data_IF_818292168203
#
_entry.id   IF_818292168203
#
_cell.length_a   1.000
_cell.length_b   1.000
_cell.length_c   1.000
_cell.angle_alpha   90.00
_cell.angle_beta   90.00
_cell.angle_gamma   90.00
#
_symmetry.space_group_name_H-M   'P 1'
#
loop_
_entity.id
_entity.type
_entity.pdbx_description
1 polymer ?
#
# COMPACT_ATOMS: atom_id res chain seq x y z
N UNK A 1 -20.68 15.23 -25.42
CA UNK A 1 -19.54 15.89 -23.98
C UNK A 1 -20.35 15.36 -23.07
N UNK A 2 -20.02 13.69 -21.85
CA UNK A 2 -19.89 13.29 -21.24
C UNK A 2 -19.51 14.84 -19.55
N UNK A 3 -20.64 15.32 -18.94
CA UNK A 3 -19.88 16.29 -17.90
C UNK A 3 -18.88 15.05 -17.06
N UNK A 4 -17.46 15.43 -16.44
CA UNK A 4 -16.28 14.93 -15.79
C UNK A 4 -17.02 15.37 -14.48
N UNK A 5 -17.62 14.40 -13.52
CA UNK A 5 -17.42 14.96 -12.06
C UNK A 5 -16.33 14.70 -11.58
N UNK A 6 -15.24 15.53 -11.83
CA UNK A 6 -14.59 15.29 -10.36
C UNK A 6 -15.03 15.72 -8.99
N UNK A 7 -15.30 14.89 -7.94
CA UNK A 7 -15.88 15.46 -6.87
C UNK A 7 -15.13 15.97 -6.06
N UNK A 8 -14.29 16.75 -6.42
CA UNK A 8 -13.01 17.16 -5.71
C UNK A 8 -11.96 16.59 -4.12
N UNK A 9 -11.63 16.71 -3.74
CA UNK A 9 -10.57 15.96 -2.42
C UNK A 9 -11.52 16.45 -1.23
N UNK A 10 -12.03 15.27 -0.93
CA UNK A 10 -13.52 15.23 0.55
C UNK A 10 -12.40 15.81 1.59
N UNK A 11 -12.98 17.47 2.09
CA UNK A 11 -12.90 18.08 2.89
C UNK A 11 -13.25 17.45 4.07
N UNK A 12 -12.66 16.79 5.11
CA UNK A 12 -13.42 16.42 6.49
C UNK A 12 -13.35 17.54 7.32
N UNK A 13 -14.91 17.47 7.35
CA UNK A 13 -15.89 18.79 8.49
C UNK A 13 -15.20 18.65 9.62
N UNK A 14 -14.75 17.39 10.37
CA UNK A 14 -13.65 17.67 11.65
C UNK A 14 -12.30 17.31 11.03
N UNK A 15 -10.86 17.60 11.56
CA UNK A 15 -9.56 17.24 11.45
C UNK A 15 -9.53 16.16 12.67
N UNK A 16 -10.47 15.31 13.32
CA UNK A 16 -10.31 14.41 13.84
C UNK A 16 -9.55 12.81 12.91
N UNK A 17 -8.40 12.91 12.82
CA UNK A 17 -7.66 11.70 11.93
C UNK A 17 -7.49 10.50 13.40
N UNK A 18 -8.37 9.56 12.90
CA UNK A 18 -7.90 8.40 14.09
C UNK A 18 -7.06 7.24 13.24
N UNK A 19 -6.15 6.87 14.15
CA UNK A 19 -4.90 5.84 13.41
C UNK A 19 -6.11 4.46 13.65
N UNK A 20 -5.84 3.70 12.23
CA UNK A 20 -6.53 2.30 11.84
C UNK A 20 -5.26 1.61 13.16
N UNK A 21 -6.14 0.82 13.47
CA UNK A 21 -6.01 -0.21 14.60
C UNK A 21 -5.24 -1.55 13.97
N UNK A 22 -4.38 -2.49 14.27
CA UNK A 22 -4.18 -3.76 13.79
C UNK A 22 -5.06 -4.20 12.82
N UNK A 23 -6.16 -4.78 13.02
CA UNK A 23 -7.58 -5.19 12.69
C UNK A 23 -7.89 -4.37 11.59
N UNK A 24 -7.93 -3.47 11.93
CA UNK A 24 -8.48 -2.52 10.02
C UNK A 24 -7.68 -2.19 9.28
N UNK A 25 -6.44 -1.92 9.89
CA UNK A 25 -5.37 -1.55 8.59
C UNK A 25 -5.53 -3.26 8.18
N UNK A 26 -5.43 -4.33 8.43
CA UNK A 26 -5.22 -5.49 7.84
C UNK A 26 -6.09 -5.93 6.98
N UNK A 27 -7.08 -5.34 7.52
CA UNK A 27 -8.74 -6.10 6.56
C UNK A 27 -8.82 -4.79 5.43
N UNK A 28 -8.38 -3.45 5.85
CA UNK A 28 -8.61 -3.11 4.34
C UNK A 28 -7.10 -3.19 3.43
N UNK A 29 -6.59 -3.55 3.75
CA UNK A 29 -5.34 -4.26 2.83
C UNK A 29 -5.37 -5.28 2.34
N UNK A 30 -6.13 -6.14 3.03
CA UNK A 30 -6.54 -7.14 2.35
C UNK A 30 -7.52 -7.30 1.40
N UNK A 31 -8.37 -6.35 1.54
CA UNK A 31 -9.54 -6.35 0.49
C UNK A 31 -8.87 -4.91 -0.50
N UNK A 32 -8.30 -4.14 -0.18
CA UNK A 32 -7.82 -3.08 -1.42
C UNK A 32 -6.90 -3.86 -2.18
N UNK A 33 -5.94 -4.67 -1.60
CA UNK A 33 -5.06 -5.54 -2.78
C UNK A 33 -5.51 -7.02 -2.67
N UNK A 34 -6.39 -7.12 -2.56
CA UNK A 34 -7.37 -8.43 -3.30
C UNK A 34 -6.19 -9.65 -2.45
N UNK A 35 -6.42 -9.74 -1.40
CA UNK A 35 -5.38 -10.75 -1.13
C UNK A 35 -6.42 -11.39 0.37
N UNK A 36 -6.23 -13.24 0.34
CA UNK A 36 -6.37 -13.34 1.80
C UNK A 36 -6.01 -12.86 2.78
N UNK A 37 -6.78 -12.94 4.11
CA UNK A 37 -6.38 -12.46 5.11
C UNK A 37 -5.28 -13.27 5.42
N UNK A 38 -4.82 -14.32 5.28
CA UNK A 38 -3.07 -14.71 5.87
C UNK A 38 -2.20 -14.45 4.57
N UNK A 39 -2.57 -13.49 3.78
CA UNK A 39 -1.65 -13.61 2.77
C UNK A 39 -0.88 -11.85 3.05
N UNK A 40 -1.92 -11.07 3.87
CA UNK A 40 -1.77 -9.71 3.95
C UNK A 40 0.02 -9.83 4.88
N UNK A 41 0.11 -10.44 6.06
CA UNK A 41 1.52 -10.33 6.42
C UNK A 41 2.03 -11.39 7.56
N UNK A 42 2.54 -12.00 7.19
CA UNK A 42 3.92 -13.51 7.99
C UNK A 42 4.92 -12.97 8.08
N UNK A 43 5.24 -12.40 9.89
CA UNK A 43 6.71 -12.25 9.80
C UNK A 43 7.38 -13.48 9.83
N UNK A 44 8.78 -12.96 9.15
CA UNK A 44 9.48 -14.39 9.14
C UNK A 44 9.02 -15.54 8.21
N UNK A 45 7.84 -15.20 7.49
CA UNK A 45 7.38 -16.27 7.00
C UNK A 45 6.30 -17.24 7.45
N UNK A 46 5.78 -17.22 9.35
CA UNK A 46 4.90 -17.86 9.83
C UNK A 46 4.63 -17.39 11.13
N UNK A 47 4.71 -15.91 11.25
CA UNK A 47 3.70 -15.28 12.39
C UNK A 47 3.00 -14.55 12.06
N UNK A 48 1.65 -13.95 12.05
CA UNK A 48 0.63 -13.17 11.82
C UNK A 48 0.90 -12.19 12.14
N UNK A 49 1.62 -10.72 10.98
CA UNK A 49 1.85 -9.59 11.96
C UNK A 49 1.20 -8.79 12.45
N UNK A 50 -0.33 -9.29 12.64
CA UNK A 50 -1.52 -8.51 13.37
C UNK A 50 -1.24 -9.29 15.20
N UNK A 51 -0.24 -10.29 15.29
CA UNK A 51 0.04 -10.86 16.80
C UNK A 51 1.34 -10.25 17.30
N UNK A 52 2.31 -9.96 16.32
CA UNK A 52 3.44 -9.58 16.30
C UNK A 52 3.69 -7.54 16.60
N UNK A 53 2.41 -7.26 15.88
CA UNK A 53 2.77 -5.90 16.29
C UNK A 53 1.54 -5.23 16.53
N UNK A 54 0.81 -6.11 16.99
CA UNK A 54 -0.72 -5.56 17.54
C UNK A 54 -0.77 -4.43 18.60
N UNK A 55 0.34 -4.70 19.81
CA UNK A 55 0.42 -3.70 20.16
C UNK A 55 1.11 -2.26 19.28
N UNK A 56 2.39 -2.76 18.69
CA UNK A 56 2.79 -1.40 18.16
C UNK A 56 1.63 -0.84 17.11
N UNK A 57 0.68 -1.06 16.77
CA UNK A 57 -0.43 -0.72 16.07
C UNK A 57 -1.70 -0.31 16.99
N UNK A 58 -1.29 0.28 18.24
CA UNK A 58 -2.43 0.64 18.69
C UNK A 58 -3.69 -0.18 19.48
N UNK A 59 -3.35 -1.92 19.40
CA UNK A 59 -3.99 -2.35 20.12
C UNK A 59 -3.54 -3.09 21.17
N UNK A 60 -4.20 -4.16 21.61
CA UNK A 60 -3.80 -4.83 22.97
C UNK A 60 -3.16 -5.88 23.00
N UNK A 61 -2.79 -7.04 24.32
CA UNK A 61 -2.55 -8.15 24.39
C UNK A 61 -2.82 -8.12 25.63
N UNK A 62 -3.72 -9.00 26.04
CA UNK A 62 -4.42 -8.78 27.78
C UNK A 62 -4.06 -10.35 28.18
N UNK A 63 -3.33 -11.36 27.61
CA UNK A 63 -2.98 -12.66 27.46
C UNK A 63 -1.84 -13.13 27.65
N UNK A 64 -0.38 -12.59 26.41
CA UNK A 64 0.72 -12.82 26.11
C UNK A 64 1.20 -11.98 27.01
N UNK A 65 0.73 -10.55 27.01
CA UNK A 65 2.07 -9.48 27.53
C UNK A 65 1.29 -8.51 28.86
N UNK A 66 0.09 -8.58 29.08
CA UNK A 66 -0.79 -8.13 30.13
C UNK A 66 -1.18 -6.91 29.57
N UNK A 67 -1.10 -6.54 28.47
CA UNK A 67 -1.14 -5.21 28.07
C UNK A 67 -3.15 -5.02 27.74
N UNK A 68 -3.42 -4.33 28.94
CA UNK A 68 -4.77 -4.03 28.71
C UNK A 68 -5.72 -3.16 28.29
N UNK A 69 -5.26 -2.43 27.64
CA UNK A 69 -5.26 -0.61 27.53
C UNK A 69 -4.35 -0.10 26.42
N UNK A 70 -5.05 0.02 25.27
CA UNK A 70 -4.49 1.17 24.03
C UNK A 70 -3.29 2.36 24.61
N UNK A 71 -2.15 1.95 24.11
CA UNK A 71 -1.34 3.29 24.65
C UNK A 71 -2.22 4.80 23.88
N UNK A 72 -2.01 5.89 24.93
CA UNK A 72 -2.36 7.15 24.90
C UNK A 72 -2.19 7.67 23.70
N UNK A 73 -0.77 7.46 23.07
CA UNK A 73 0.25 8.04 22.04
C UNK A 73 0.16 6.92 21.27
N UNK A 74 0.57 6.91 20.23
CA UNK A 74 1.37 6.58 18.94
C UNK A 74 2.93 6.51 19.42
N UNK A 75 3.25 4.72 19.48
CA UNK A 75 4.43 4.59 19.34
C UNK A 75 5.72 4.84 18.67
N UNK A 76 6.91 5.55 19.43
CA UNK A 76 7.89 5.35 18.16
C UNK A 76 7.89 4.37 17.37
N UNK A 77 8.08 3.06 17.11
CA UNK A 77 8.08 1.63 16.49
C UNK A 77 6.63 1.70 15.50
N UNK A 78 5.53 2.59 16.04
CA UNK A 78 4.40 2.27 15.00
C UNK A 78 4.80 2.43 13.50
N UNK A 79 5.52 3.51 13.15
CA UNK A 79 5.45 3.61 11.38
C UNK A 79 6.34 2.62 11.45
N UNK A 80 7.27 2.01 11.68
CA UNK A 80 8.08 0.82 11.23
C UNK A 80 7.01 -0.53 11.58
N UNK A 81 6.18 -0.67 12.47
CA UNK A 81 5.22 -2.02 12.13
C UNK A 81 4.06 -1.60 10.88
N UNK A 82 3.82 -0.95 10.47
CA UNK A 82 3.06 -0.05 9.51
C UNK A 82 3.63 -0.26 8.32
N UNK A 83 4.92 0.05 8.61
CA UNK A 83 5.69 -0.52 7.03
C UNK A 83 6.13 -1.65 6.92
N UNK A 84 6.29 -2.35 7.63
CA UNK A 84 6.87 -3.62 7.38
C UNK A 84 5.00 -4.51 7.03
N UNK A 85 4.13 -4.04 7.74
CA UNK A 85 2.82 -4.89 7.39
C UNK A 85 2.53 -4.47 5.54
N UNK A 86 2.25 -3.46 5.64
CA UNK A 86 2.29 -2.74 4.40
C UNK A 86 3.14 -3.32 3.18
N UNK A 87 4.59 -3.20 3.55
CA UNK A 87 5.64 -3.82 2.92
C UNK A 87 4.97 -5.55 2.27
N UNK A 88 4.62 -6.35 3.27
CA UNK A 88 4.29 -7.23 3.33
C UNK A 88 3.16 -7.66 2.30
N UNK A 89 2.23 -6.78 2.55
CA UNK A 89 1.43 -6.85 1.66
C UNK A 89 1.39 -6.45 0.22
N UNK A 90 2.33 -5.47 0.09
CA UNK A 90 2.60 -5.18 -1.22
C UNK A 90 3.05 -6.15 -2.06
N UNK A 91 4.36 -6.58 -1.39
CA UNK A 91 4.96 -8.03 -1.96
C UNK A 91 3.94 -8.95 -2.83
N UNK A 92 3.41 -9.19 -1.58
CA UNK A 92 2.38 -10.37 -2.04
C UNK A 92 1.41 -10.09 -3.62
N UNK A 93 0.59 -8.81 -3.56
CA UNK A 93 0.42 -8.71 -4.83
C UNK A 93 1.00 -9.03 -5.88
N UNK A 94 2.23 -8.16 -5.67
CA UNK A 94 3.18 -8.04 -6.94
C UNK A 94 3.49 -9.13 -7.47
N UNK A 95 3.68 -9.90 -6.36
CA UNK A 95 4.14 -11.28 -6.58
C UNK A 95 2.99 -12.22 -7.98
N UNK A 96 1.32 -11.83 -7.19
CA UNK A 96 0.71 -12.57 -7.89
C UNK A 96 0.48 -11.56 -9.10
N UNK A 97 0.53 -10.35 -9.68
CA UNK A 97 0.39 -9.35 -10.30
C UNK A 97 1.51 -10.21 -12.01
N UNK A 98 2.81 -10.13 -10.69
CA UNK A 98 3.32 -10.75 -12.10
C UNK A 98 4.02 -11.78 -12.65
N UNK A 99 3.19 -13.15 -11.78
CA UNK A 99 3.24 -14.35 -12.03
C UNK A 99 2.31 -14.93 -12.98
N UNK A 100 0.71 -14.00 -12.92
CA UNK A 100 -0.42 -14.25 -13.52
C UNK A 100 -0.78 -12.74 -14.09
N UNK A 101 0.04 -12.76 -15.23
CA UNK A 101 -0.65 -11.03 -15.96
C UNK A 101 -1.64 -11.14 -16.04
N UNK A 102 -2.50 -12.31 -17.09
CA UNK A 102 -3.77 -12.09 -17.55
C UNK A 102 -4.80 -12.26 -16.20
N UNK A 103 -4.29 -12.32 -15.33
CA UNK A 103 -5.14 -12.20 -13.69
C UNK A 103 -4.89 -10.87 -13.04
N UNK A 104 -3.95 -10.32 -13.41
CA UNK A 104 -3.14 -8.98 -12.36
C UNK A 104 -4.30 -8.10 -12.51
N UNK A 105 -4.19 -7.84 -10.93
CA UNK A 105 -5.72 -7.17 -10.56
C UNK A 105 -4.84 -5.07 -10.61
N UNK A 106 -3.79 -4.94 -9.80
CA UNK A 106 -3.26 -4.07 -9.55
C UNK A 106 -2.51 -3.82 -10.68
N UNK A 107 -1.06 -4.19 -10.92
CA UNK A 107 0.07 -3.60 -12.45
C UNK A 107 -1.10 -4.52 -13.46
N UNK A 108 -1.86 -4.52 -13.54
CA UNK A 108 -2.69 -5.38 -15.02
C UNK A 108 -2.00 -4.59 -16.29
N UNK A 109 -1.74 -5.48 -17.42
CA UNK A 109 -0.99 -4.89 -18.73
C UNK A 109 0.44 -4.01 -18.46
N UNK A 110 0.93 -3.80 -17.39
CA UNK A 110 2.64 -3.32 -17.26
C UNK A 110 3.03 -3.98 -17.82
N UNK A 111 3.67 -3.51 -18.92
CA UNK A 111 5.03 -4.66 -19.29
C UNK A 111 5.98 -4.27 -19.13
N UNK A 112 7.10 -5.31 -18.64
CA UNK A 112 8.61 -5.05 -18.06
C UNK A 112 9.08 -6.10 -19.18
N UNK A 113 10.40 -5.55 -19.57
CA UNK A 113 11.28 -5.61 -20.26
C UNK A 113 12.79 -5.46 -19.79
N UNK A 114 13.34 -6.63 -19.97
CA UNK A 114 14.83 -7.00 -19.47
C UNK A 114 14.52 -6.33 -18.23
N UNK A 115 13.40 -6.35 -17.24
CA UNK A 115 13.60 -5.89 -15.90
C UNK A 115 12.73 -5.24 -15.30
N UNK A 116 13.26 -4.27 -16.40
CA UNK A 116 12.54 -2.63 -16.29
C UNK A 116 10.88 -2.25 -16.80
N UNK A 117 10.34 -0.77 -16.59
CA UNK A 117 8.76 -0.93 -17.18
C UNK A 117 9.18 -0.74 -18.67
N UNK A 118 8.55 -0.95 -19.88
CA UNK A 118 8.92 -0.63 -20.87
C UNK A 118 8.57 0.68 -21.27
N UNK A 119 7.32 0.89 -20.37
CA UNK A 119 7.37 2.29 -21.20
C UNK A 119 6.84 3.16 -20.11
N UNK A 120 7.22 4.30 -18.92
CA UNK A 120 6.90 4.59 -17.76
C UNK A 120 5.82 5.44 -18.16
N UNK A 121 5.65 6.19 -18.84
CA UNK A 121 4.12 7.04 -19.48
C UNK A 121 3.34 6.99 -20.06
N UNK A 122 3.38 5.10 -20.21
CA UNK A 122 2.29 4.43 -21.03
C UNK A 122 0.88 4.50 -20.06
N UNK A 123 -0.30 4.23 -20.77
CA UNK A 123 -1.50 4.50 -20.14
C UNK A 123 -1.44 3.17 -19.28
N UNK A 124 -1.16 2.03 -19.45
CA UNK A 124 -1.15 0.31 -18.53
C UNK A 124 -0.60 1.45 -17.35
N UNK A 125 0.75 2.32 -17.29
CA UNK A 125 1.21 2.55 -15.73
C UNK A 125 -0.15 3.41 -15.14
N UNK A 126 -0.53 4.71 -15.60
CA UNK A 126 -1.08 5.36 -15.08
C UNK A 126 -2.74 4.74 -14.88
N UNK A 127 -2.68 3.94 -15.45
CA UNK A 127 -3.72 3.14 -14.92
C UNK A 127 -3.95 2.37 -13.67
N UNK A 128 -2.34 1.78 -13.39
CA UNK A 128 -2.01 0.83 -12.39
C UNK A 128 -1.69 2.06 -11.50
N UNK A 129 -1.19 3.30 -11.54
CA UNK A 129 -1.03 3.92 -10.33
C UNK A 129 -2.84 4.64 -10.44
N UNK A 130 -3.66 4.99 -10.84
CA UNK A 130 -4.72 4.84 -10.27
C UNK A 130 -5.92 4.17 -9.97
N UNK A 131 -5.24 3.20 -10.10
CA UNK A 131 -6.00 1.83 -9.48
C UNK A 131 -5.30 1.59 -7.81
N UNK A 132 -3.96 1.65 -7.64
CA UNK A 132 -3.39 1.87 -6.36
C UNK A 132 -3.65 3.14 -5.27
N UNK A 133 -4.10 3.98 -6.03
CA UNK A 133 -4.50 5.58 -5.32
C UNK A 133 -6.12 5.16 -4.87
N UNK A 134 -7.29 4.85 -5.89
CA UNK A 134 -8.33 4.73 -5.69
C UNK A 134 -8.34 3.31 -4.67
N UNK A 135 -7.86 2.18 -4.66
CA UNK A 135 -7.78 1.12 -4.00
C UNK A 135 -7.68 1.33 -2.11
N UNK A 136 -6.11 2.22 -2.33
CA UNK A 136 -6.03 2.95 -1.21
C UNK A 136 -6.41 3.84 -0.36
N UNK A 137 -7.21 5.29 -1.12
CA UNK A 137 -7.28 6.70 -0.64
C UNK A 137 -8.96 6.78 -0.95
N UNK A 138 -9.33 5.66 -2.06
CA UNK A 138 -11.37 6.44 -2.41
C UNK A 138 -11.13 7.33 -3.52
N UNK A 139 -10.21 7.70 -4.07
CA UNK A 139 -9.79 8.84 -5.11
C UNK A 139 -9.52 8.74 -5.97
N UNK A 140 -9.75 9.36 -7.28
CA UNK A 140 -8.15 9.83 -7.98
C UNK A 140 -7.12 10.53 -7.85
N UNK A 141 -5.68 10.21 -7.99
CA UNK A 141 -4.82 10.67 -8.12
C UNK A 141 -4.87 11.68 -8.55
N UNK A 142 -4.16 13.34 -7.91
CA UNK A 142 -4.06 14.32 -8.57
C UNK A 142 -2.48 13.94 -9.76
N UNK A 143 -2.26 15.09 -10.76
CA UNK A 143 -1.46 14.86 -11.66
C UNK A 143 -0.12 14.98 -11.46
N UNK A 144 0.26 15.73 -10.19
CA UNK A 144 1.58 15.63 -9.84
C UNK A 144 2.02 14.64 -8.48
N UNK A 145 0.79 13.72 -8.13
CA UNK A 145 0.28 12.55 -7.67
C UNK A 145 1.36 11.30 -8.26
N UNK A 146 0.65 11.56 -9.62
CA UNK A 146 0.70 10.95 -10.97
C UNK A 146 2.24 10.76 -11.19
N UNK A 147 2.57 11.94 -11.56
CA UNK A 147 4.06 12.45 -12.01
C UNK A 147 4.78 11.89 -11.19
N UNK A 148 4.73 12.29 -9.82
CA UNK A 148 5.68 12.11 -9.05
C UNK A 148 5.83 10.39 -8.82
N UNK A 149 4.45 9.66 -8.50
CA UNK A 149 4.98 8.06 -8.92
C UNK A 149 5.20 7.44 -10.20
N UNK A 150 5.12 8.15 -11.03
CA UNK A 150 5.98 7.95 -12.15
C UNK A 150 7.31 8.40 -12.28
N UNK A 151 8.31 9.42 -11.72
CA UNK A 151 8.99 9.71 -11.62
C UNK A 151 10.23 8.56 -10.95
N UNK A 152 9.28 7.86 -9.72
CA UNK A 152 9.97 7.02 -8.83
C UNK A 152 10.39 5.66 -9.65
N UNK A 153 9.69 5.38 -11.01
CA UNK A 153 10.33 4.44 -11.77
C UNK A 153 12.19 4.68 -12.22
N UNK A 154 12.13 5.86 -12.41
CA UNK A 154 13.39 6.37 -13.06
C UNK A 154 14.58 6.20 -11.90
N UNK A 155 14.26 6.70 -10.72
CA UNK A 155 15.17 6.80 -9.29
C UNK A 155 15.24 5.64 -8.99
N UNK A 156 14.67 4.75 -8.91
CA UNK A 156 14.92 3.10 -8.99
C UNK A 156 15.51 2.65 -9.47
N UNK A 157 15.91 2.88 -11.14
CA UNK A 157 16.42 2.42 -12.12
C UNK A 157 18.05 2.99 -12.10
N UNK A 158 18.40 4.28 -11.21
CA UNK A 158 18.98 4.76 -11.10
C UNK A 158 19.69 4.20 -9.71
N UNK A 159 18.95 3.48 -9.41
CA UNK A 159 19.84 2.61 -7.96
C UNK A 159 20.32 1.28 -8.33
N UNK A 160 20.35 1.22 -9.74
CA UNK A 160 21.35 -0.16 -10.11
C UNK A 160 20.56 -1.53 -9.57
N UNK A 161 19.15 -1.66 -9.31
CA UNK A 161 18.43 -2.48 -8.77
C UNK A 161 18.49 -3.81 -9.91
N UNK A 162 18.60 -5.41 -9.51
CA UNK A 162 18.37 -6.12 -11.39
C UNK A 162 17.29 -6.04 -11.63
N UNK A 163 16.10 -5.86 -11.11
CA UNK A 163 14.41 -5.46 -11.67
C UNK A 163 13.73 -4.27 -10.92
N UNK A 164 14.87 -3.49 -11.98
CA UNK A 164 13.68 -1.80 -11.27
C UNK A 164 12.26 -2.07 -11.47
N UNK A 165 11.90 -2.92 -12.19
CA UNK A 165 10.55 -2.47 -12.55
C UNK A 165 9.63 -3.08 -11.48
N UNK A 166 10.26 -4.10 -11.07
CA UNK A 166 9.88 -5.03 -9.72
C UNK A 166 9.84 -4.05 -8.00
N UNK A 167 11.00 -3.22 -8.31
CA UNK A 167 11.33 -2.55 -7.59
C UNK A 167 10.18 -0.90 -7.75
N UNK A 168 10.30 -0.76 -8.53
CA UNK A 168 9.20 0.69 -8.93
C UNK A 168 7.45 0.21 -7.87
N UNK A 169 7.45 -1.15 -8.86
CA UNK A 169 5.73 -1.76 -8.22
C UNK A 169 5.81 -1.66 -6.64
N UNK A 170 7.14 -2.00 -6.03
CA UNK A 170 6.78 -2.34 -4.49
C UNK A 170 6.70 -0.94 -3.97
N UNK A 171 7.59 0.19 -4.67
CA UNK A 171 8.20 1.40 -3.69
C UNK A 171 6.66 2.08 -3.96
N UNK A 172 6.24 2.07 -5.16
CA UNK A 172 4.92 2.98 -5.36
C UNK A 172 3.53 2.22 -4.71
N UNK A 173 3.67 0.84 -4.18
CA UNK A 173 2.84 0.45 -3.49
C UNK A 173 2.89 0.73 -1.98
N UNK A 174 3.74 0.56 -1.57
CA UNK A 174 4.51 1.30 -0.41
C UNK A 174 4.17 2.38 0.11
N UNK A 175 4.45 3.23 -0.81
CA UNK A 175 4.38 5.01 -0.48
C UNK A 175 2.50 5.17 -0.78
N UNK A 176 1.99 4.86 -1.50
CA UNK A 176 0.29 4.59 -1.47
C UNK A 176 -0.03 4.10 -0.14
N UNK A 177 0.16 3.16 0.03
CA UNK A 177 -0.89 2.46 1.24
C UNK A 177 -0.10 2.73 2.99
N UNK A 178 1.36 3.37 2.74
CA UNK A 178 2.13 4.02 4.22
C UNK A 178 1.50 5.53 4.20
N UNK A 179 1.06 5.90 3.50
CA UNK A 179 0.56 7.25 3.72
C UNK A 179 -0.57 7.34 4.63
N UNK A 180 -0.36 8.71 4.67
CA UNK A 180 -1.25 9.66 5.96
C UNK A 180 -3.03 9.28 5.76
N UNK A 181 -3.06 9.28 4.46
CA UNK A 181 -4.60 8.99 3.95
C UNK A 181 -4.51 7.49 3.91
N UNK A 182 -3.95 7.02 3.83
CA UNK A 182 -4.11 5.32 3.81
C UNK A 182 -4.07 4.86 5.04
N UNK A 183 -3.73 5.09 6.27
CA UNK A 183 -3.17 4.93 7.80
C UNK A 183 -4.06 5.93 8.82
N UNK A 184 -4.68 6.84 8.06
CA UNK A 184 -5.67 7.30 9.16
C UNK A 184 -7.28 7.25 8.63
N UNK A 185 -8.39 7.65 9.28
CA UNK A 185 -9.46 7.68 8.83
C UNK A 185 -10.04 8.92 9.55
#
# INVERSE_FOLDING_TARGET
MTPTYDGGVARSQKGNLRFKGPERLSLDLAQALELPASAVCNELGQYPCLGVHGVALGGVDPYQHSVYETAPVTGAATPLAVERTVLSACNARIALDVNAPSSAVVFKDVTLTGGKLQDAASPAVATALTSLVRRAWLRDPTQEERDTLVQLARDVEATGTPNPGIAWMQAACLAVFSSAEAVFY
#
